data_IF_978935016937
#
_entry.id   IF_978935016937
#
_cell.length_a   1.000
_cell.length_b   1.000
_cell.length_c   1.000
_cell.angle_alpha   90.00
_cell.angle_beta   90.00
_cell.angle_gamma   90.00
#
_symmetry.space_group_name_H-M   'P 1'
#
loop_
_entity.id
_entity.type
_entity.pdbx_description
1 polymer ?
#
# COMPACT_ATOMS: atom_id res chain seq x y z
N UNK A 1 -2.71 -10.96 -22.42
CA UNK A 1 -3.46 -9.71 -21.72
C UNK A 1 -2.17 -8.82 -21.48
N UNK A 2 -2.61 -7.80 -21.59
CA UNK A 2 -1.84 -7.06 -20.71
C UNK A 2 -2.82 -5.78 -19.32
N UNK A 3 -2.00 -5.88 -17.94
CA UNK A 3 -2.61 -5.15 -17.34
C UNK A 3 -1.74 -3.82 -16.99
N UNK A 4 -2.98 -2.96 -17.34
CA UNK A 4 -2.93 -1.21 -16.79
C UNK A 4 -3.48 -0.74 -15.79
N UNK A 5 -2.43 -0.10 -14.84
CA UNK A 5 -2.84 0.42 -13.23
C UNK A 5 -3.13 1.76 -13.08
N UNK A 6 -3.84 2.66 -12.89
CA UNK A 6 -3.73 4.22 -12.58
C UNK A 6 -3.45 3.79 -11.03
N UNK A 7 -2.27 5.22 -10.88
CA UNK A 7 -2.21 5.69 -9.27
C UNK A 7 -2.80 6.80 -9.05
N UNK A 8 -3.41 6.61 -7.86
CA UNK A 8 -4.55 7.70 -7.99
C UNK A 8 -4.82 8.22 -6.40
N UNK A 9 -4.73 9.53 -5.79
CA UNK A 9 -5.01 9.70 -4.63
C UNK A 9 -6.38 9.17 -4.02
N UNK A 10 -6.51 8.53 -2.96
CA UNK A 10 -7.25 8.03 -2.20
C UNK A 10 -8.74 8.71 -1.76
N UNK A 11 -8.56 10.53 -1.72
CA UNK A 11 -9.52 11.19 -1.32
C UNK A 11 -9.78 12.03 -2.35
N UNK A 12 -9.31 12.08 -3.74
CA UNK A 12 -9.58 12.58 -4.89
C UNK A 12 -8.97 11.49 -5.97
N UNK A 13 -10.10 10.75 -6.45
CA UNK A 13 -9.54 9.50 -7.62
C UNK A 13 -9.14 9.78 -8.55
N UNK A 14 -9.03 11.27 -9.30
CA UNK A 14 -8.78 12.45 -10.30
C UNK A 14 -7.61 12.72 -10.30
N UNK A 15 -6.84 12.95 -8.88
CA UNK A 15 -5.63 13.35 -8.96
C UNK A 15 -4.81 11.44 -9.21
N UNK A 16 -3.71 11.84 -10.49
CA UNK A 16 -3.01 10.85 -10.92
C UNK A 16 -1.76 10.97 -9.68
N UNK A 17 -1.21 9.95 -9.16
CA UNK A 17 0.19 9.89 -8.68
C UNK A 17 1.54 9.07 -9.64
N UNK A 18 2.51 9.04 -9.33
CA UNK A 18 3.92 8.59 -10.11
C UNK A 18 3.88 7.35 -8.91
N UNK A 19 4.44 6.34 -9.00
CA UNK A 19 4.93 5.31 -8.10
C UNK A 19 5.34 4.43 -9.28
N UNK A 20 6.55 3.10 -8.27
CA UNK A 20 6.81 2.28 -8.73
C UNK A 20 5.81 1.18 -8.57
N UNK A 21 5.78 -0.13 -9.69
CA UNK A 21 4.90 -1.03 -9.97
C UNK A 21 5.73 -2.07 -10.42
N UNK A 22 5.47 -3.48 -9.75
CA UNK A 22 5.70 -4.66 -10.28
C UNK A 22 4.93 -5.91 -10.24
N UNK A 23 4.65 -6.25 -11.20
CA UNK A 23 3.99 -8.04 -11.05
C UNK A 23 4.89 -9.65 -10.77
N UNK A 24 4.58 -9.70 -9.88
CA UNK A 24 5.87 -11.19 -9.60
C UNK A 24 4.51 -12.48 -9.31
N UNK A 25 4.73 -13.41 -10.48
CA UNK A 25 3.75 -14.24 -10.74
C UNK A 25 3.90 -15.61 -8.89
N UNK A 26 3.20 -15.73 -8.20
CA UNK A 26 2.82 -16.17 -7.33
C UNK A 26 3.02 -17.65 -7.27
N UNK A 27 3.49 -18.33 -8.03
CA UNK A 27 3.73 -19.80 -8.88
C UNK A 27 4.73 -19.95 -10.05
N UNK A 28 5.92 -20.73 -9.20
CA UNK A 28 7.10 -20.73 -9.97
C UNK A 28 8.37 -19.91 -9.92
N UNK A 29 8.15 -19.81 -7.92
CA UNK A 29 9.65 -19.22 -7.83
C UNK A 29 10.96 -19.95 -8.11
N UNK A 30 12.11 -19.34 -8.91
CA UNK A 30 12.22 -17.80 -8.78
C UNK A 30 11.55 -17.45 -10.71
N UNK A 31 10.21 -16.73 -10.77
CA UNK A 31 10.30 -16.14 -11.93
C UNK A 31 10.60 -14.81 -11.80
N UNK A 32 11.48 -13.82 -12.75
CA UNK A 32 11.72 -12.59 -12.96
C UNK A 32 10.27 -11.59 -12.74
N UNK A 33 10.31 -10.66 -12.08
CA UNK A 33 9.18 -10.18 -11.86
C UNK A 33 9.00 -9.05 -13.38
N UNK A 34 8.26 -8.89 -13.61
CA UNK A 34 6.89 -7.90 -14.83
C UNK A 34 6.94 -6.75 -14.35
N UNK A 35 8.19 -5.86 -15.09
CA UNK A 35 7.93 -4.27 -14.74
C UNK A 35 7.02 -3.62 -15.14
N UNK A 36 5.94 -2.68 -14.47
CA UNK A 36 4.69 -2.08 -15.18
C UNK A 36 5.83 -0.58 -15.34
N UNK A 37 5.60 0.14 -16.80
CA UNK A 37 6.13 0.83 -17.52
C UNK A 37 4.74 2.40 -17.61
N UNK A 38 4.87 3.21 -17.26
CA UNK A 38 4.42 4.48 -17.01
C UNK A 38 4.13 4.98 -18.73
N UNK A 39 2.81 4.93 -19.28
CA UNK A 39 2.21 5.26 -20.37
C UNK A 39 2.20 6.78 -20.28
N UNK A 40 1.86 7.46 -21.62
CA UNK A 40 1.80 8.76 -22.21
C UNK A 40 0.23 9.03 -20.91
N UNK A 41 -0.94 8.19 -21.21
CA UNK A 41 -1.93 8.47 -20.86
C UNK A 41 -2.30 8.44 -19.53
N UNK A 42 -1.45 8.17 -18.54
CA UNK A 42 -0.88 7.95 -16.60
C UNK A 42 -1.32 6.66 -16.21
N UNK A 43 -1.42 5.61 -16.86
CA UNK A 43 -1.46 4.15 -16.54
C UNK A 43 0.16 3.78 -16.96
N UNK A 44 0.66 2.59 -15.44
CA UNK A 44 1.13 1.75 -15.84
C UNK A 44 1.36 0.74 -16.72
N UNK A 45 1.78 0.04 -17.64
CA UNK A 45 1.47 -1.18 -18.69
C UNK A 45 2.46 -2.11 -17.79
N UNK A 46 1.92 -3.45 -18.46
CA UNK A 46 3.10 -4.63 -18.06
C UNK A 46 3.54 -4.66 -19.35
N UNK A 47 4.93 -5.24 -18.64
CA UNK A 47 6.12 -4.65 -19.75
C UNK A 47 5.70 -6.74 -20.78
N UNK A 48 5.33 -7.52 -20.16
CA UNK A 48 5.05 -8.84 -20.33
C UNK A 48 3.59 -9.25 -20.73
N UNK A 49 3.12 -9.89 -21.34
CA UNK A 49 1.59 -10.13 -21.37
C UNK A 49 1.66 -11.19 -20.13
N UNK A 50 0.59 -10.88 -19.49
CA UNK A 50 -0.26 -12.23 -18.53
C UNK A 50 -1.30 -13.13 -19.21
N UNK A 51 -0.78 -14.34 -18.65
CA UNK A 51 -1.33 -15.53 -18.89
C UNK A 51 -2.77 -15.82 -18.15
N UNK A 52 -3.84 -16.18 -18.83
CA UNK A 52 -5.29 -16.28 -17.76
C UNK A 52 -5.31 -17.13 -17.05
N UNK A 53 -5.92 -17.34 -15.45
CA UNK A 53 -6.26 -17.92 -14.76
C UNK A 53 -4.59 -18.56 -13.92
N UNK A 54 -3.56 -17.80 -14.22
CA UNK A 54 -2.18 -17.40 -13.84
C UNK A 54 -2.63 -16.08 -12.58
N UNK A 55 -2.14 -16.62 -10.93
CA UNK A 55 -1.91 -15.65 -9.70
C UNK A 55 -0.94 -15.25 -10.15
N UNK A 56 -0.56 -14.04 -9.61
CA UNK A 56 0.18 -12.81 -9.70
C UNK A 56 0.26 -11.90 -8.31
N UNK A 57 1.19 -11.37 -7.87
CA UNK A 57 1.21 -10.35 -6.83
C UNK A 57 1.60 -9.03 -7.30
N UNK A 58 0.63 -7.94 -6.98
CA UNK A 58 1.08 -6.35 -7.67
C UNK A 58 1.49 -6.34 -6.40
N UNK A 59 3.25 -5.82 -6.56
CA UNK A 59 4.12 -5.20 -5.35
C UNK A 59 3.67 -3.86 -6.01
N UNK A 60 4.15 -2.95 -4.95
CA UNK A 60 4.49 -1.48 -5.01
C UNK A 60 5.52 -1.29 -4.33
N UNK A 61 6.73 -1.27 -5.12
CA UNK A 61 8.34 -0.88 -4.88
C UNK A 61 8.41 0.37 -4.58
N UNK A 62 7.78 1.62 -5.15
CA UNK A 62 8.16 3.24 -4.87
C UNK A 62 6.62 3.72 -4.16
N UNK A 63 6.37 4.08 -3.46
CA UNK A 63 5.63 5.41 -3.31
C UNK A 63 5.45 6.57 -4.25
N UNK A 64 4.60 7.14 -4.26
CA UNK A 64 4.81 8.44 -4.51
C UNK A 64 5.06 9.09 -3.83
N UNK A 65 5.28 10.78 -3.90
CA UNK A 65 6.35 11.36 -2.76
C UNK A 65 5.33 11.93 -1.99
N UNK A 66 5.55 11.86 -0.94
CA UNK A 66 4.10 11.99 0.49
C UNK A 66 3.33 11.20 1.03
N UNK A 67 3.05 9.98 0.15
CA UNK A 67 2.14 9.10 0.37
C UNK A 67 2.75 7.90 1.05
N UNK A 68 2.16 7.29 1.57
CA UNK A 68 2.59 5.76 2.14
C UNK A 68 3.02 4.69 1.19
N UNK A 69 3.98 3.65 1.32
CA UNK A 69 3.57 2.80 0.36
C UNK A 69 2.78 1.73 0.94
N UNK A 70 1.90 1.01 0.19
CA UNK A 70 1.47 -0.32 0.00
C UNK A 70 2.24 -1.29 1.29
N UNK A 71 1.54 -1.74 2.34
CA UNK A 71 2.15 -2.58 3.11
C UNK A 71 2.23 -3.75 2.33
N UNK A 72 1.16 -4.51 2.07
CA UNK A 72 0.94 -5.93 1.59
C UNK A 72 0.62 -5.89 0.11
N UNK A 73 1.05 -6.54 -0.83
CA UNK A 73 1.17 -7.04 -2.17
C UNK A 73 -0.96 -7.00 -2.65
N UNK A 74 -1.43 -7.26 -3.64
CA UNK A 74 -2.16 -7.36 -3.99
C UNK A 74 -1.92 -8.63 -4.91
N UNK A 75 -2.88 -9.62 -4.34
CA UNK A 75 -3.32 -10.42 -5.59
C UNK A 75 -4.17 -11.19 -6.08
N UNK A 76 -3.94 -10.84 -7.69
CA UNK A 76 -4.93 -10.90 -8.76
C UNK A 76 -4.67 -11.99 -9.99
N UNK A 77 -5.77 -12.43 -10.76
CA UNK A 77 -5.73 -13.16 -11.91
C UNK A 77 -6.51 -12.24 -12.71
N UNK A 78 -6.47 -12.76 -14.11
CA UNK A 78 -7.26 -12.81 -14.60
C UNK A 78 -8.00 -14.10 -15.34
N UNK A 79 -9.28 -13.92 -15.33
CA UNK A 79 -9.94 -14.90 -16.00
C UNK A 79 -10.93 -14.49 -16.97
N UNK A 80 -11.61 -15.38 -17.64
CA UNK A 80 -12.14 -15.00 -18.83
C UNK A 80 -13.68 -15.72 -18.71
N UNK A 81 -14.52 -14.78 -17.89
CA UNK A 81 -16.07 -14.57 -18.01
C UNK A 81 -16.64 -14.20 -19.41
N UNK A 82 -17.48 -15.21 -19.67
CA UNK A 82 -18.11 -15.44 -21.15
C UNK A 82 -17.28 -15.30 -22.22
N UNK A 83 -17.46 -14.05 -22.85
CA UNK A 83 -16.84 -13.64 -24.20
C UNK A 83 -15.50 -12.36 -23.47
N UNK A 84 -15.91 -12.09 -22.26
CA UNK A 84 -14.68 -10.91 -21.82
C UNK A 84 -13.81 -11.54 -20.43
N UNK A 85 -12.68 -10.91 -20.58
CA UNK A 85 -12.13 -11.24 -19.29
C UNK A 85 -12.18 -10.26 -18.15
N UNK A 86 -11.81 -10.57 -16.99
CA UNK A 86 -12.39 -9.74 -15.79
C UNK A 86 -11.08 -9.85 -15.12
N UNK A 87 -11.06 -8.98 -14.22
CA UNK A 87 -9.53 -8.84 -12.73
C UNK A 87 -10.34 -9.72 -12.01
N UNK A 88 -10.23 -10.97 -10.73
CA UNK A 88 -10.40 -11.00 -9.52
C UNK A 88 -9.26 -10.88 -8.87
N UNK A 89 -9.69 -10.61 -7.79
CA UNK A 89 -8.69 -10.43 -6.08
C UNK A 89 -8.65 -11.13 -5.93
N UNK A 90 -7.64 -12.03 -4.61
CA UNK A 90 -7.76 -12.55 -3.64
C UNK A 90 -8.37 -11.81 -2.28
N UNK A 91 -9.86 -12.33 -1.73
CA UNK A 91 -9.97 -11.60 -0.49
C UNK A 91 -8.93 -11.97 0.95
N UNK A 92 -9.06 -11.42 2.13
CA UNK A 92 -8.45 -11.98 3.18
C UNK A 92 -8.67 -13.35 3.36
N UNK A 93 -10.10 -14.28 3.20
CA UNK A 93 -10.18 -15.36 2.85
C UNK A 93 -10.04 -16.80 2.09
N UNK A 94 -9.05 -15.89 0.86
CA UNK A 94 -8.63 -16.82 0.17
C UNK A 94 -8.97 -16.93 -1.17
N UNK A 95 -10.60 -16.66 -0.90
CA UNK A 95 -11.09 -16.49 -2.29
C UNK A 95 -11.13 -15.76 -3.43
N UNK A 96 -11.36 -15.73 -4.95
CA UNK A 96 -10.98 -15.16 -5.28
C UNK A 96 -12.48 -14.20 -6.05
N UNK A 97 -12.64 -13.09 -6.36
CA UNK A 97 -13.68 -12.38 -6.94
C UNK A 97 -13.59 -11.23 -7.49
N UNK A 98 -14.17 -10.30 -8.21
CA UNK A 98 -14.30 -9.14 -8.91
C UNK A 98 -14.36 -7.91 -7.31
N UNK A 99 -14.80 -7.99 -6.40
CA UNK A 99 -14.85 -7.23 -5.26
C UNK A 99 -13.33 -6.91 -5.05
N UNK A 100 -13.05 -5.76 -4.65
CA UNK A 100 -11.68 -4.83 -4.09
C UNK A 100 -11.35 -5.86 -2.89
N UNK A 101 -10.41 -6.43 -2.36
CA UNK A 101 -9.68 -6.83 -1.32
C UNK A 101 -9.17 -5.92 -0.04
N UNK A 102 -9.14 -4.53 -0.52
CA UNK A 102 -8.67 -3.43 0.14
C UNK A 102 -9.80 -2.08 -0.38
N UNK A 103 -10.09 -1.30 0.42
CA UNK A 103 -9.98 0.21 0.49
C UNK A 103 -9.13 0.64 -0.66
N UNK A 104 -9.70 1.39 -1.82
CA UNK A 104 -8.86 2.11 -2.65
C UNK A 104 -8.43 1.37 -3.50
N UNK A 105 -8.66 0.26 -3.83
CA UNK A 105 -8.15 -0.57 -5.37
C UNK A 105 -9.92 -0.85 -6.02
N UNK A 106 -9.49 -0.24 -7.44
CA UNK A 106 -11.11 -0.38 -7.85
C UNK A 106 -10.59 -0.97 -9.79
N UNK A 107 -11.83 -1.64 -9.88
CA UNK A 107 -11.85 -1.62 -11.50
C UNK A 107 -12.05 -0.83 -12.29
N UNK A 108 -10.71 -0.57 -13.06
CA UNK A 108 -11.36 0.49 -14.17
C UNK A 108 -10.79 2.04 -13.73
N UNK A 109 -10.62 2.98 -14.26
CA UNK A 109 -10.20 4.58 -14.17
C UNK A 109 -11.81 5.25 -13.68
N UNK A 110 -11.44 6.38 -13.00
CA UNK A 110 -12.50 7.12 -12.45
C UNK A 110 -13.01 7.89 -13.99
N UNK A 111 -14.37 7.32 -14.21
CA UNK A 111 -15.28 7.96 -15.22
C UNK A 111 -15.03 7.16 -16.64
N UNK A 112 -14.20 5.98 -16.53
CA UNK A 112 -13.92 4.86 -17.31
C UNK A 112 -14.65 3.67 -16.84
N UNK A 113 -15.57 3.01 -17.89
CA UNK A 113 -16.28 1.70 -17.33
C UNK A 113 -14.90 0.54 -17.56
N UNK A 114 -13.91 0.42 -17.06
CA UNK A 114 -13.37 -0.44 -17.57
C UNK A 114 -13.03 -1.90 -16.52
N UNK A 115 -14.10 -2.44 -16.56
CA UNK A 115 -13.93 -3.99 -16.92
C UNK A 115 -13.65 -4.49 -17.88
N UNK A 116 -14.44 -3.75 -19.37
CA UNK A 116 -14.16 -4.29 -20.39
C UNK A 116 -12.53 -4.23 -21.22
N UNK A 117 -12.68 -5.23 -21.57
CA UNK A 117 -11.45 -5.26 -22.78
C UNK A 117 -11.22 -4.54 -23.80
N UNK A 118 -10.40 -3.44 -23.86
CA UNK A 118 -10.46 -2.50 -25.24
C UNK A 118 -10.06 -3.41 -26.28
N UNK A 119 -10.19 -3.76 -28.04
CA UNK A 119 -9.72 -4.25 -28.48
C UNK A 119 -8.45 -4.81 -28.63
N UNK A 120 -7.21 -4.04 -28.30
CA UNK A 120 -6.25 -4.26 -27.71
C UNK A 120 -5.87 -5.46 -26.66
N UNK A 121 -6.66 -6.35 -25.98
CA UNK A 121 -6.24 -7.24 -24.47
C UNK A 121 -5.67 -6.73 -23.54
N UNK A 122 -6.50 -5.70 -23.45
CA UNK A 122 -6.03 -5.01 -21.61
C UNK A 122 -6.67 -4.80 -20.41
N UNK A 123 -6.88 -5.51 -19.47
CA UNK A 123 -7.25 -5.07 -18.25
C UNK A 123 -7.24 -4.18 -17.37
N UNK A 124 -7.48 -3.00 -16.97
CA UNK A 124 -7.47 -1.61 -16.06
C UNK A 124 -8.17 -1.89 -14.76
N UNK A 125 -6.89 -1.35 -13.60
CA UNK A 125 -7.08 -1.04 -12.38
C UNK A 125 -6.60 0.29 -11.55
N UNK A 126 -7.50 0.87 -10.94
CA UNK A 126 -7.14 1.97 -10.37
C UNK A 126 -6.69 1.72 -9.03
N UNK A 127 -5.29 1.79 -8.41
CA UNK A 127 -4.76 1.97 -7.25
C UNK A 127 -4.58 3.03 -6.26
N UNK A 128 -5.38 3.44 -5.82
CA UNK A 128 -4.81 4.52 -4.48
C UNK A 128 -3.87 4.93 -3.42
N UNK A 129 -3.14 5.76 -3.13
CA UNK A 129 -2.41 5.74 -2.31
C UNK A 129 -2.91 7.18 -1.24
N UNK A 130 -2.61 6.56 0.02
CA UNK A 130 -3.13 7.36 1.18
C UNK A 130 -1.80 8.04 1.27
N UNK A 131 -2.17 9.67 1.70
CA UNK A 131 -1.21 10.97 1.86
C UNK A 131 -0.50 10.26 3.61
N UNK A 132 1.04 10.69 3.34
CA UNK A 132 1.18 9.63 4.42
C UNK A 132 1.47 11.38 5.80
N UNK A 133 0.54 10.81 6.57
CA UNK A 133 0.16 12.27 7.81
C UNK A 133 2.35 13.07 8.32
N UNK A 134 2.16 13.64 8.82
CA UNK A 134 3.22 13.85 9.28
C UNK A 134 2.82 13.88 10.80
N UNK A 135 2.90 13.00 11.20
CA UNK A 135 2.99 12.72 12.58
C UNK A 135 3.03 13.66 13.29
N UNK A 136 3.06 14.22 14.74
CA UNK A 136 3.92 15.53 15.33
C UNK A 136 4.79 14.81 15.89
N UNK A 137 6.16 14.75 15.87
CA UNK A 137 7.21 13.88 16.85
C UNK A 137 6.56 13.86 18.03
N UNK A 138 5.76 13.12 18.71
CA UNK A 138 5.40 12.91 20.42
C UNK A 138 6.73 12.50 20.81
N UNK A 139 7.71 14.03 21.00
CA UNK A 139 8.80 13.65 21.72
C UNK A 139 8.95 15.66 22.24
N UNK A 140 8.18 16.74 21.93
CA UNK A 140 8.03 17.99 22.21
C UNK A 140 8.16 17.69 23.27
N UNK A 141 9.11 19.45 23.32
CA UNK A 141 9.72 19.81 24.73
C UNK A 141 8.80 19.84 26.35
N UNK A 142 7.47 19.69 26.02
CA UNK A 142 6.32 18.95 26.74
C UNK A 142 6.53 17.61 27.75
N UNK A 143 6.80 16.81 27.10
CA UNK A 143 7.29 15.68 27.78
C UNK A 143 8.44 15.35 28.47
N UNK A 144 9.44 16.67 27.57
CA UNK A 144 11.01 16.15 28.26
C UNK A 144 10.62 16.56 29.58
N UNK A 145 9.45 18.08 30.00
CA UNK A 145 8.91 18.76 31.38
C UNK A 145 8.55 17.53 32.17
N UNK A 146 8.11 16.51 31.39
CA UNK A 146 7.51 15.38 32.59
C UNK A 146 8.09 14.73 33.20
N UNK A 147 9.14 14.33 32.14
CA UNK A 147 10.24 13.13 32.19
C UNK A 147 11.59 14.01 33.60
N UNK A 148 11.61 15.41 33.05
CA UNK A 148 12.44 16.30 33.61
C UNK A 148 11.84 15.77 35.99
N UNK A 149 10.57 16.26 35.97
CA UNK A 149 9.87 16.38 36.92
C UNK A 149 10.11 15.03 37.92
N UNK A 150 9.16 14.09 36.88
CA UNK A 150 9.57 12.64 37.43
C UNK A 150 11.10 12.40 38.15
N UNK A 151 12.28 12.98 37.08
CA UNK A 151 13.52 12.34 37.78
C UNK A 151 14.16 12.98 39.02
N UNK A 152 13.62 14.41 39.09
CA UNK A 152 13.78 15.56 40.73
C UNK A 152 12.90 14.49 41.21
N UNK A 153 11.67 14.06 41.04
CA UNK A 153 11.08 13.25 42.63
C UNK A 153 11.73 12.29 42.50
N UNK A 154 12.22 11.54 41.74
CA UNK A 154 13.32 10.05 42.34
C UNK A 154 14.25 10.41 43.25
N UNK A 155 15.16 11.37 42.79
CA UNK A 155 16.48 12.35 43.42
C UNK A 155 16.30 12.29 44.80
N UNK A 156 15.20 13.27 44.63
CA UNK A 156 14.48 13.64 45.85
C UNK A 156 14.17 12.88 47.01
N UNK A 157 13.30 11.99 46.81
CA UNK A 157 12.99 10.30 47.71
C UNK A 157 14.02 9.64 48.25
N UNK A 158 15.03 10.10 47.13
CA UNK A 158 16.21 9.26 47.27
C UNK A 158 17.29 9.63 48.49
N UNK A 159 17.18 11.25 48.67
CA UNK A 159 18.24 11.77 49.38
C UNK A 159 17.50 11.72 50.43
N UNK A 160 15.89 11.89 50.81
CA UNK A 160 15.36 11.69 52.12
C UNK A 160 15.36 10.19 52.71
N UNK A 161 15.62 9.32 52.01
CA UNK A 161 15.63 8.01 52.83
C UNK A 161 17.11 7.87 53.25
N UNK A 162 17.93 8.13 52.28
CA UNK A 162 19.46 8.40 52.94
C UNK A 162 19.71 9.33 54.35
N UNK A 163 19.08 10.23 54.45
CA UNK A 163 19.52 11.05 55.63
C UNK A 163 18.34 10.33 56.76
N UNK A 164 17.47 10.09 57.01
CA UNK A 164 16.77 9.11 58.02
C UNK A 164 17.35 7.92 58.39
N UNK A 165 18.01 7.81 57.80
CA UNK A 165 19.14 6.21 57.72
C UNK A 165 20.32 6.61 58.69
N UNK A 166 20.68 8.05 58.76
CA UNK A 166 21.98 8.56 59.41
C UNK A 166 21.91 9.11 60.51
N UNK A 167 20.29 9.54 61.25
CA UNK A 167 19.74 9.72 62.33
C UNK A 167 19.58 9.08 63.18
N UNK A 168 19.96 7.58 63.50
CA UNK A 168 19.91 6.44 64.23
C UNK A 168 20.96 5.93 64.74
N UNK A 169 21.83 5.85 64.89
CA UNK A 169 23.02 5.71 64.83
C UNK A 169 23.23 6.06 66.31
#
# INVERSE_FOLDING_TARGET
MQLRVRKVDHQDRTVALEAGLELRPLIDAPSSPIPLTPTPDGFLTTGAALERGREYQLVETKAPAGYSLLAEPIVLRVVREGETDVVEFRGPDGAFSQDSPMVGLWTGAPGENVQLIDAANTVSVSLANVRQGNLPKTGGAGLMVWVGVASIMLSAGFCGLQRRGRRTG
#
